data_IF_694585944270
#
_entry.id   IF_694585944270
#
_cell.length_a   1.000
_cell.length_b   1.000
_cell.length_c   1.000
_cell.angle_alpha   90.00
_cell.angle_beta   90.00
_cell.angle_gamma   90.00
#
_symmetry.space_group_name_H-M   'P 1'
#
loop_
_entity.id
_entity.type
_entity.pdbx_description
1 polymer ?
#
# COMPACT_ATOMS: atom_id res chain seq x y z
N UNK A 1 -20.49 7.27 11.03
CA UNK A 1 -19.61 5.96 11.45
C UNK A 1 -18.01 6.94 11.64
N UNK A 2 -17.56 6.81 13.13
CA UNK A 2 -16.50 7.66 13.11
C UNK A 2 -15.13 6.46 12.78
N UNK A 3 -14.20 7.58 11.95
CA UNK A 3 -13.21 6.88 10.87
C UNK A 3 -12.21 6.57 12.10
N UNK A 4 -12.29 5.27 12.83
CA UNK A 4 -11.16 4.94 13.17
C UNK A 4 -9.49 5.63 13.22
N UNK A 5 -9.47 6.40 13.38
CA UNK A 5 -8.15 7.07 13.08
C UNK A 5 -6.69 6.42 13.16
N UNK A 6 -6.67 5.19 13.57
CA UNK A 6 -5.60 4.45 13.61
C UNK A 6 -5.52 3.80 12.04
N UNK A 7 -6.44 4.50 11.26
CA UNK A 7 -7.01 3.29 9.81
C UNK A 7 -6.45 3.96 8.74
N UNK A 8 -5.96 5.77 9.22
CA UNK A 8 -5.72 6.21 8.02
C UNK A 8 -4.52 6.46 8.50
N UNK A 9 -3.28 7.35 7.23
CA UNK A 9 -1.94 7.85 7.72
C UNK A 9 -2.75 9.30 7.72
N UNK A 10 -1.60 9.98 8.78
CA UNK A 10 -1.60 11.49 9.36
C UNK A 10 -1.80 12.36 7.61
N UNK A 11 -2.81 13.55 7.44
CA UNK A 11 -2.71 14.45 6.62
C UNK A 11 -1.00 14.46 6.53
N UNK A 12 -0.46 15.26 7.44
CA UNK A 12 1.14 15.80 7.48
C UNK A 12 1.73 14.94 6.70
N UNK A 13 1.76 13.52 6.86
CA UNK A 13 2.50 12.58 6.55
C UNK A 13 2.10 12.48 4.75
N UNK A 14 1.09 12.51 3.92
CA UNK A 14 0.50 12.39 3.18
C UNK A 14 0.97 13.46 2.39
N UNK A 15 0.70 14.79 2.76
CA UNK A 15 1.03 16.37 2.13
C UNK A 15 2.61 16.09 2.12
N UNK A 16 3.52 15.56 2.95
CA UNK A 16 5.34 15.51 3.05
C UNK A 16 5.18 14.71 1.76
N UNK A 17 4.98 13.93 1.59
CA UNK A 17 4.91 12.53 0.66
C UNK A 17 4.75 12.64 -0.92
N UNK A 18 3.74 14.15 -0.88
CA UNK A 18 3.16 14.58 -2.58
C UNK A 18 4.46 15.70 -2.58
N UNK A 19 4.93 16.12 -1.39
CA UNK A 19 6.39 17.06 -1.46
C UNK A 19 7.58 16.45 -2.05
N UNK A 20 7.53 14.77 -2.44
CA UNK A 20 8.52 13.87 -2.36
C UNK A 20 9.29 14.04 -1.28
N UNK A 21 8.86 13.87 -0.41
CA UNK A 21 10.07 13.56 0.87
C UNK A 21 9.90 12.01 1.07
N UNK A 22 10.96 11.69 0.82
CA UNK A 22 11.61 10.01 0.46
C UNK A 22 11.23 9.42 2.10
N UNK A 23 11.32 9.80 3.03
CA UNK A 23 10.92 9.21 4.31
C UNK A 23 9.38 9.24 4.48
N UNK A 24 8.50 10.29 3.86
CA UNK A 24 7.18 10.22 4.25
C UNK A 24 6.72 9.42 3.25
N UNK A 25 7.28 9.07 1.87
CA UNK A 25 7.26 8.21 0.84
C UNK A 25 7.33 6.80 1.76
N UNK A 26 8.60 6.43 2.18
CA UNK A 26 8.80 5.11 3.04
C UNK A 26 7.91 4.80 3.85
N UNK A 27 7.58 5.61 4.72
CA UNK A 27 6.62 5.74 6.04
C UNK A 27 4.96 5.53 5.18
N UNK A 28 4.67 5.87 4.16
CA UNK A 28 3.12 5.42 3.62
C UNK A 28 3.17 4.10 2.57
N UNK A 29 4.49 4.05 2.47
CA UNK A 29 4.29 2.54 1.70
C UNK A 29 4.48 1.49 2.90
N UNK A 30 5.40 1.62 3.93
CA UNK A 30 5.04 1.16 5.01
C UNK A 30 3.71 0.53 5.71
N UNK A 31 3.25 1.56 5.91
CA UNK A 31 1.73 1.71 6.06
C UNK A 31 0.91 0.99 5.74
N UNK A 32 1.27 0.84 4.14
CA UNK A 32 0.20 0.28 2.86
C UNK A 32 0.17 -1.29 2.67
N UNK A 33 1.79 -1.55 3.02
CA UNK A 33 2.52 -2.91 2.65
C UNK A 33 1.51 -4.20 3.13
N UNK A 34 0.29 -3.69 4.04
CA UNK A 34 -0.49 -4.80 4.78
C UNK A 34 -1.60 -5.34 3.88
N UNK A 35 -1.93 -3.93 3.17
CA UNK A 35 -3.29 -3.89 1.97
C UNK A 35 -1.74 -4.23 0.55
N UNK A 36 -0.86 -3.91 -0.01
CA UNK A 36 -0.52 -4.44 -1.14
C UNK A 36 -0.27 -6.07 -0.82
N UNK A 37 0.21 -6.48 0.74
CA UNK A 37 0.60 -8.00 0.62
C UNK A 37 -0.79 -8.32 0.46
N UNK A 38 -2.05 -8.11 0.80
CA UNK A 38 -3.24 -8.97 1.13
C UNK A 38 -3.51 -8.70 -0.94
N UNK A 39 -3.52 -7.90 -1.48
CA UNK A 39 -3.93 -7.48 -2.42
C UNK A 39 -2.96 -8.42 -3.63
N UNK A 40 -1.94 -8.92 -3.02
CA UNK A 40 -1.08 -9.57 -3.90
C UNK A 40 -1.04 -10.77 -3.61
N UNK A 41 -1.97 -11.52 -2.82
CA UNK A 41 -2.43 -12.75 -2.61
C UNK A 41 -2.98 -13.83 -3.17
N UNK A 42 -2.77 -14.86 -3.97
CA UNK A 42 -2.98 -15.95 -5.05
C UNK A 42 -3.19 -17.11 -4.37
N UNK A 43 -4.47 -17.96 -4.69
CA UNK A 43 -4.73 -19.21 -4.10
C UNK A 43 -3.74 -19.89 -4.87
N UNK A 44 -3.25 -21.22 -4.45
CA UNK A 44 -2.33 -22.22 -4.46
C UNK A 44 -3.25 -23.23 -4.45
N UNK A 45 -2.93 -24.22 -5.37
CA UNK A 45 -3.39 -25.60 -5.90
C UNK A 45 -2.54 -26.49 -5.31
N UNK A 46 -2.62 -27.59 -4.64
CA UNK A 46 -1.47 -28.80 -4.43
C UNK A 46 -2.61 -29.84 -5.35
N UNK A 47 -1.69 -31.28 -5.09
CA UNK A 47 -2.30 -32.09 -5.97
C UNK A 47 -3.41 -32.64 -5.38
N UNK A 48 -3.81 -32.54 -4.22
CA UNK A 48 -4.57 -32.93 -3.41
C UNK A 48 -5.99 -32.30 -3.64
N UNK A 49 -5.97 -31.10 -4.17
CA UNK A 49 -6.95 -30.04 -4.63
C UNK A 49 -7.00 -29.16 -2.91
N UNK A 50 -5.99 -29.01 -2.09
CA UNK A 50 -6.15 -28.15 -0.60
C UNK A 50 -5.40 -27.07 -1.61
N UNK A 51 -6.28 -25.67 -1.15
CA UNK A 51 -5.89 -24.25 -1.47
C UNK A 51 -5.31 -23.65 -0.37
N UNK A 52 -3.81 -23.24 -0.72
CA UNK A 52 -3.00 -22.39 -0.23
C UNK A 52 -2.86 -21.20 -0.49
N UNK A 53 -2.75 -20.22 0.75
CA UNK A 53 -2.64 -18.80 0.36
C UNK A 53 -0.67 -18.37 0.09
N UNK A 54 -0.44 -17.75 -0.93
CA UNK A 54 1.01 -17.16 -0.84
C UNK A 54 0.84 -15.88 -1.59
N UNK A 55 1.71 -14.95 -1.23
CA UNK A 55 1.66 -13.57 -1.45
C UNK A 55 2.82 -13.53 -3.10
N UNK A 56 2.12 -13.43 -4.24
CA UNK A 56 2.79 -13.38 -5.49
C UNK A 56 3.91 -11.75 -5.14
N UNK A 57 5.34 -12.38 -5.39
CA UNK A 57 6.47 -11.16 -4.51
C UNK A 57 6.63 -10.18 -5.78
N UNK A 58 6.52 -10.78 -6.91
CA UNK A 58 6.43 -9.79 -8.29
C UNK A 58 5.42 -8.88 -8.30
N UNK A 59 4.17 -9.59 -8.01
CA UNK A 59 2.60 -8.25 -7.93
C UNK A 59 3.02 -7.13 -7.07
N UNK A 60 3.38 -7.92 -5.36
CA UNK A 60 3.52 -6.98 -4.52
C UNK A 60 4.70 -6.03 -4.82
N UNK A 61 5.66 -6.62 -5.68
CA UNK A 61 6.94 -5.19 -5.97
C UNK A 61 6.05 -4.19 -7.14
N UNK A 62 5.12 -4.50 -8.35
CA UNK A 62 4.64 -4.21 -8.93
C UNK A 62 3.67 -2.94 -8.52
N UNK A 63 2.70 -3.15 -7.34
CA UNK A 63 1.99 -2.29 -6.69
C UNK A 63 2.72 -1.68 -5.77
N UNK A 64 3.56 -1.80 -5.15
CA UNK A 64 4.17 -0.84 -4.62
C UNK A 64 5.14 -0.09 -5.25
N UNK A 65 5.63 -0.46 -6.75
CA UNK A 65 6.36 0.88 -7.19
C UNK A 65 5.06 1.65 -8.10
N UNK A 66 4.15 1.26 -8.08
CA UNK A 66 2.93 2.10 -9.15
C UNK A 66 2.35 3.13 -8.08
N UNK A 67 2.18 2.45 -6.69
CA UNK A 67 2.03 3.79 -5.56
C UNK A 67 2.62 4.42 -4.88
N UNK A 68 4.01 4.27 -5.20
CA UNK A 68 5.45 5.09 -5.15
C UNK A 68 5.71 5.87 -6.19
N UNK A 69 4.84 5.71 -7.80
CA UNK A 69 4.80 6.66 -8.86
C UNK A 69 3.85 7.55 -8.72
N UNK A 70 2.62 7.10 -7.89
CA UNK A 70 1.61 8.08 -7.85
C UNK A 70 1.08 8.99 -6.75
N UNK A 71 2.30 8.73 -5.89
CA UNK A 71 2.03 9.56 -4.58
C UNK A 71 2.61 11.17 -4.79
N UNK A 72 3.56 11.35 -5.44
CA UNK A 72 3.88 12.84 -6.10
C UNK A 72 2.90 13.18 -6.90
N UNK A 73 1.91 12.76 -7.72
CA UNK A 73 1.35 13.23 -8.64
C UNK A 73 -0.58 13.32 -7.98
N UNK A 74 -0.55 13.06 -6.52
CA UNK A 74 -2.03 12.93 -5.51
C UNK A 74 -2.06 14.60 -5.46
N UNK A 75 -3.11 14.82 -5.93
CA UNK A 75 -3.76 16.31 -5.64
C UNK A 75 -4.24 16.14 -4.03
N UNK A 76 -3.61 16.67 -3.19
CA UNK A 76 -4.01 17.18 -1.88
C UNK A 76 -4.55 18.50 -2.15
N UNK A 77 -5.82 18.97 -1.72
CA UNK A 77 -6.65 19.92 -1.50
C UNK A 77 -6.45 20.31 -0.04
N UNK A 78 -5.21 21.42 -0.06
CA UNK A 78 -5.42 21.73 1.71
C UNK A 78 -6.77 23.27 1.41
N UNK A 79 -7.04 22.76 2.33
CA UNK A 79 -8.76 23.09 3.05
C UNK A 79 -8.26 23.62 3.92
#
# INVERSE_FOLDING_TARGET
MEKSVKKCPPYHLIASAVDSNEKAIEKLLQFYDPYISKASMRPLFDSYGNVYFAIDMELKGLIREAIMLMIPNFEVEIK
#
